data_IF_349790183492
#
_entry.id   IF_349790183492
#
_cell.length_a   1.000
_cell.length_b   1.000
_cell.length_c   1.000
_cell.angle_alpha   90.00
_cell.angle_beta   90.00
_cell.angle_gamma   90.00
#
_symmetry.space_group_name_H-M   'P 1'
#
loop_
_entity.id
_entity.type
_entity.pdbx_description
1 polymer ?
#
# COMPACT_ATOMS: atom_id res chain seq x y z
N UNK A 1 -46.55 -31.81 9.62
CA UNK A 1 -45.52 -32.25 9.13
C UNK A 1 -44.82 -31.47 8.80
N UNK A 2 -43.58 -31.04 9.33
CA UNK A 2 -42.62 -30.48 8.90
C UNK A 2 -41.51 -31.01 7.95
N UNK A 3 -42.45 -30.87 6.21
CA UNK A 3 -41.10 -31.52 5.53
C UNK A 3 -39.96 -30.80 5.57
N UNK A 4 -39.13 -31.61 6.37
CA UNK A 4 -37.21 -31.05 6.32
C UNK A 4 -37.00 -30.55 4.93
N UNK A 5 -37.00 -29.36 4.21
CA UNK A 5 -37.02 -29.27 2.96
C UNK A 5 -35.50 -28.78 2.43
N UNK A 6 -35.24 -30.08 2.33
CA UNK A 6 -33.66 -30.78 1.81
C UNK A 6 -32.99 -29.34 1.40
N UNK A 7 -32.05 -28.77 1.66
CA UNK A 7 -31.44 -27.55 0.89
C UNK A 7 -30.33 -28.56 -0.21
N UNK A 8 -30.52 -28.01 -1.98
CA UNK A 8 -29.54 -28.64 -2.17
C UNK A 8 -28.10 -28.15 -2.33
N UNK A 9 -26.99 -29.20 -2.12
CA UNK A 9 -25.42 -28.26 -1.95
C UNK A 9 -25.25 -27.16 -2.91
N UNK A 10 -25.72 -26.73 -4.19
CA UNK A 10 -25.78 -25.62 -4.73
C UNK A 10 -26.35 -24.53 -3.88
N UNK A 11 -27.43 -24.34 -3.31
CA UNK A 11 -27.79 -23.03 -2.27
C UNK A 11 -27.13 -23.17 -1.44
N UNK A 12 -26.26 -24.37 -0.41
CA UNK A 12 -25.39 -24.03 0.37
C UNK A 12 -24.01 -23.21 0.11
N UNK A 13 -23.66 -23.76 -1.02
CA UNK A 13 -22.47 -23.22 -1.45
C UNK A 13 -22.61 -21.52 -1.95
N UNK A 14 -24.14 -21.19 -2.10
CA UNK A 14 -24.29 -20.05 -3.30
C UNK A 14 -24.08 -18.73 -1.63
N UNK A 15 -25.22 -19.86 -0.83
CA UNK A 15 -25.03 -18.71 0.90
C UNK A 15 -23.72 -18.91 1.40
N UNK A 16 -23.11 -19.89 1.51
CA UNK A 16 -21.34 -19.69 2.05
C UNK A 16 -20.74 -18.75 1.14
N UNK A 17 -20.82 -18.40 0.20
CA UNK A 17 -20.10 -18.19 -0.80
C UNK A 17 -20.68 -16.25 -0.50
N UNK A 18 -21.90 -16.14 -0.34
CA UNK A 18 -22.34 -14.79 -0.15
C UNK A 18 -21.75 -14.32 0.61
N UNK A 19 -21.83 -14.73 1.43
CA UNK A 19 -21.01 -14.49 3.31
C UNK A 19 -19.62 -14.22 2.74
N UNK A 20 -18.84 -15.46 2.59
CA UNK A 20 -17.94 -14.80 2.64
C UNK A 20 -16.98 -13.96 1.51
N UNK A 21 -18.23 -13.70 0.58
CA UNK A 21 -17.61 -12.21 -0.53
C UNK A 21 -17.93 -10.89 -0.11
N UNK A 22 -19.16 -10.69 0.86
CA UNK A 22 -19.35 -9.88 1.83
C UNK A 22 -18.43 -9.54 3.18
N UNK A 23 -17.94 -10.66 3.87
CA UNK A 23 -16.91 -10.05 4.47
C UNK A 23 -15.45 -9.33 3.39
N UNK A 24 -14.84 -10.41 2.81
CA UNK A 24 -13.80 -10.27 1.45
C UNK A 24 -14.08 -8.30 0.97
N UNK A 25 -15.55 -8.20 0.91
CA UNK A 25 -15.64 -6.73 0.26
C UNK A 25 -15.78 -5.80 1.52
N UNK A 26 -16.45 -6.12 2.52
CA UNK A 26 -16.25 -5.20 3.74
C UNK A 26 -14.83 -4.96 4.46
N UNK A 27 -13.87 -6.18 4.46
CA UNK A 27 -12.85 -5.68 4.41
C UNK A 27 -12.32 -5.05 3.52
N UNK A 28 -11.95 -5.29 2.59
CA UNK A 28 -11.18 -4.65 1.49
C UNK A 28 -12.03 -2.91 1.28
N UNK A 29 -12.95 -2.68 1.92
CA UNK A 29 -13.58 -1.85 1.53
C UNK A 29 -13.46 -0.53 2.71
N UNK A 30 -13.44 -0.98 3.79
CA UNK A 30 -12.63 -0.91 4.87
C UNK A 30 -11.08 -0.01 5.15
N UNK A 31 -10.31 -1.47 4.49
CA UNK A 31 -8.92 -1.25 4.74
C UNK A 31 -8.86 -0.21 3.54
N UNK A 32 -9.31 0.42 2.56
CA UNK A 32 -9.12 1.38 1.67
C UNK A 32 -9.55 2.58 2.06
N UNK A 33 -11.00 2.94 3.01
CA UNK A 33 -11.08 4.15 3.42
C UNK A 33 -10.01 4.22 4.45
N UNK A 34 -9.44 3.07 5.44
CA UNK A 34 -8.59 3.62 6.44
C UNK A 34 -7.72 3.95 5.97
N UNK A 35 -6.68 3.42 4.87
CA UNK A 35 -5.73 4.33 3.68
C UNK A 35 -5.46 5.56 3.27
N UNK A 36 -6.91 5.69 2.96
CA UNK A 36 -7.43 7.22 2.12
C UNK A 36 -7.59 8.19 3.56
N UNK A 37 -7.74 7.71 4.83
CA UNK A 37 -7.73 8.67 6.28
C UNK A 37 -6.44 8.22 6.43
N UNK A 38 -6.06 7.48 6.79
CA UNK A 38 -3.80 7.71 7.45
C UNK A 38 -3.46 8.51 5.74
N UNK A 39 -3.35 8.82 4.65
CA UNK A 39 -3.06 9.91 3.84
C UNK A 39 -3.34 10.97 3.84
N UNK A 40 -4.57 11.55 4.59
CA UNK A 40 -5.30 12.56 4.28
C UNK A 40 -5.53 13.59 5.67
N UNK A 41 -5.14 12.36 7.03
CA UNK A 41 -4.76 12.83 8.21
C UNK A 41 -3.72 12.12 8.58
N UNK A 42 -2.22 11.83 8.21
CA UNK A 42 -1.47 12.10 9.04
C UNK A 42 -1.49 11.96 10.29
N UNK A 43 -0.83 10.99 11.34
CA UNK A 43 -0.36 11.10 12.87
C UNK A 43 0.75 11.42 12.84
N UNK A 44 1.84 12.99 13.38
CA UNK A 44 2.95 12.57 13.89
C UNK A 44 3.33 11.69 14.42
N UNK A 45 2.88 11.14 15.58
CA UNK A 45 2.83 10.65 16.68
C UNK A 45 3.41 9.09 16.37
N UNK A 46 2.35 8.13 15.22
CA UNK A 46 2.40 6.94 14.65
C UNK A 46 2.99 7.31 13.31
N UNK A 47 3.38 8.24 12.50
CA UNK A 47 3.90 8.19 11.32
C UNK A 47 5.47 8.46 10.91
N UNK A 48 6.16 9.22 12.45
CA UNK A 48 7.33 9.64 11.92
C UNK A 48 8.09 9.14 10.87
N UNK A 49 8.41 7.77 11.22
CA UNK A 49 9.59 6.26 10.49
C UNK A 49 8.51 5.93 9.48
N UNK A 50 7.62 6.11 8.99
CA UNK A 50 6.89 5.45 8.09
C UNK A 50 6.75 5.99 6.73
N UNK A 51 6.90 5.38 5.96
CA UNK A 51 7.27 5.95 4.46
C UNK A 51 5.73 5.88 3.67
N UNK A 52 5.62 6.89 2.88
CA UNK A 52 3.91 7.25 2.53
C UNK A 52 3.76 5.76 1.31
N UNK A 53 5.02 5.26 0.62
CA UNK A 53 4.49 4.19 0.10
C UNK A 53 4.41 2.88 0.61
N UNK A 54 3.98 2.74 1.82
CA UNK A 54 3.75 1.76 2.36
C UNK A 54 2.53 1.55 2.77
N UNK A 55 1.65 2.51 2.44
CA UNK A 55 -0.08 2.86 2.20
C UNK A 55 -0.22 2.52 1.04
N UNK A 56 0.27 2.22 -0.19
CA UNK A 56 0.22 2.01 -1.63
C UNK A 56 -0.33 0.43 -1.72
N UNK A 57 0.59 -0.41 -0.77
CA UNK A 57 0.29 -2.06 -1.17
C UNK A 57 -0.88 -2.39 -0.43
N UNK A 58 -1.28 -2.07 0.64
CA UNK A 58 -2.90 -2.35 0.88
C UNK A 58 -3.70 -1.62 0.29
N UNK A 59 -4.13 -0.58 -0.67
CA UNK A 59 -5.19 0.28 -1.30
C UNK A 59 -4.68 -0.54 -2.54
N UNK A 60 -3.54 -1.31 -3.21
CA UNK A 60 -4.10 -2.10 -4.33
C UNK A 60 -4.28 -3.55 -4.20
N UNK A 61 -4.82 -4.20 -2.93
CA UNK A 61 -4.98 -5.03 -2.75
C UNK A 61 -5.99 -5.26 -2.32
N UNK A 62 -6.29 -3.92 -1.64
CA UNK A 62 -8.00 -3.79 -1.76
C UNK A 62 -8.97 -3.44 -2.88
N UNK A 63 -8.34 -2.90 -3.61
CA UNK A 63 -8.69 -2.48 -5.43
C UNK A 63 -8.87 -4.04 -6.17
N UNK A 64 -7.96 -4.23 -6.12
CA UNK A 64 -8.02 -6.23 -6.70
C UNK A 64 -8.85 -6.83 -6.18
N UNK A 65 -9.18 -6.87 -4.73
CA UNK A 65 -10.34 -7.39 -4.29
C UNK A 65 -11.37 -6.65 -4.23
N UNK A 66 -11.80 -5.52 -4.38
CA UNK A 66 -13.23 -5.03 -4.48
C UNK A 66 -13.81 -5.31 -6.25
N UNK A 67 -12.74 -4.84 -7.26
CA UNK A 67 -12.99 -5.16 -8.62
C UNK A 67 -13.62 -6.59 -8.65
N UNK A 68 -13.19 -7.33 -8.21
CA UNK A 68 -13.65 -8.66 -8.64
C UNK A 68 -14.64 -9.34 -7.72
N UNK A 69 -14.63 -9.26 -6.12
CA UNK A 69 -15.21 -9.94 -5.01
C UNK A 69 -16.24 -9.33 -5.46
N UNK A 70 -16.37 -7.86 -5.14
CA UNK A 70 -17.44 -7.19 -4.87
C UNK A 70 -18.88 -7.21 -6.37
N UNK A 71 -18.17 -7.37 -7.70
CA UNK A 71 -19.34 -7.97 -8.67
C UNK A 71 -19.95 -9.02 -8.46
N UNK A 72 -19.05 -10.18 -7.67
CA UNK A 72 -19.51 -11.67 -7.60
C UNK A 72 -20.38 -11.67 -7.08
N UNK A 73 -20.22 -10.74 -5.90
CA UNK A 73 -21.28 -10.66 -4.28
C UNK A 73 -22.43 -10.21 -4.83
N UNK A 74 -22.79 -9.38 -5.41
CA UNK A 74 -23.68 -8.14 -6.29
C UNK A 74 -24.79 -9.59 -7.04
N UNK A 75 -23.96 -10.35 -8.30
CA UNK A 75 -24.42 -11.25 -8.60
C UNK A 75 -25.22 -12.32 -7.88
N UNK A 76 -24.60 -13.07 -7.18
CA UNK A 76 -24.94 -13.93 -5.95
C UNK A 76 -26.17 -13.44 -5.64
N UNK A 77 -25.98 -12.18 -5.06
CA UNK A 77 -27.17 -11.68 -4.67
C UNK A 77 -28.24 -11.63 -5.52
N UNK A 78 -28.30 -11.44 -6.35
CA UNK A 78 -29.18 -10.90 -7.60
C UNK A 78 -29.44 -12.61 -7.66
N UNK A 79 -28.80 -13.50 -8.31
CA UNK A 79 -29.48 -14.72 -8.66
C UNK A 79 -29.47 -15.28 -7.41
N UNK A 80 -29.53 -15.43 -6.04
CA UNK A 80 -30.28 -16.25 -4.63
C UNK A 80 -31.68 -15.16 -4.93
N UNK A 81 -32.05 -14.00 -5.11
CA UNK A 81 -32.98 -13.38 -4.64
C UNK A 81 -34.01 -14.07 -6.05
N UNK A 82 -33.37 -13.69 -7.37
CA UNK A 82 -34.70 -14.20 -8.48
C UNK A 82 -34.59 -15.78 -8.31
N UNK A 83 -33.95 -16.80 -7.50
CA UNK A 83 -34.60 -17.91 -7.35
C UNK A 83 -35.93 -18.17 -6.19
N UNK A 84 -35.77 -17.15 -5.76
CA UNK A 84 -36.92 -17.21 -4.14
C UNK A 84 -37.78 -16.66 -4.85
N UNK A 85 -37.87 -15.79 -5.79
CA UNK A 85 -39.53 -15.47 -6.68
C UNK A 85 -39.98 -16.31 -7.06
N UNK A 86 -39.29 -17.43 -7.76
CA UNK A 86 -39.68 -18.41 -8.48
C UNK A 86 -39.65 -19.54 -7.84
N UNK A 87 -39.22 -19.88 -6.77
CA UNK A 87 -40.01 -20.93 -5.82
C UNK A 87 -39.79 -20.00 -3.98
N UNK A 88 -40.64 -19.75 -3.98
CA UNK A 88 -40.89 -19.43 -2.72
C UNK A 88 -40.84 -20.61 -1.60
N UNK A 89 -40.75 -21.33 -1.61
CA UNK A 89 -40.78 -22.43 -0.90
C UNK A 89 -38.92 -22.52 -0.50
N UNK A 90 -38.40 -22.22 -1.06
CA UNK A 90 -36.59 -22.15 -0.77
C UNK A 90 -36.32 -20.86 0.13
N UNK A 91 -37.29 -20.32 0.26
CA UNK A 91 -36.85 -19.17 1.72
C UNK A 91 -37.02 -19.34 2.82
N UNK A 92 -37.95 -20.42 3.00
CA UNK A 92 -37.84 -21.46 4.29
C UNK A 92 -36.78 -22.03 4.59
N UNK A 93 -35.69 -22.35 4.11
CA UNK A 93 -34.68 -23.22 4.14
C UNK A 93 -34.19 -22.74 5.41
N UNK A 94 -33.60 -23.62 6.45
CA UNK A 94 -33.08 -23.38 7.63
C UNK A 94 -31.49 -22.94 7.06
N UNK A 95 -30.96 -23.26 6.09
CA UNK A 95 -29.59 -23.24 6.22
C UNK A 95 -29.72 -22.06 5.59
N UNK A 96 -30.45 -20.84 4.67
CA UNK A 96 -30.12 -19.07 4.82
C UNK A 96 -30.69 -18.49 6.12
N UNK A 97 -31.57 -19.20 6.69
CA UNK A 97 -32.04 -18.36 8.13
C UNK A 97 -30.96 -18.08 9.14
N UNK A 98 -29.97 -19.26 9.45
CA UNK A 98 -29.17 -19.64 10.29
C UNK A 98 -27.88 -18.76 9.48
N UNK A 99 -27.65 -18.76 8.27
CA UNK A 99 -26.83 -18.11 7.60
C UNK A 99 -26.52 -16.18 8.05
N UNK A 100 -27.77 -16.39 7.56
CA UNK A 100 -28.64 -14.45 8.01
C UNK A 100 -28.43 -14.47 9.32
N UNK A 101 -28.79 -14.90 10.18
CA UNK A 101 -28.37 -14.57 11.81
C UNK A 101 -26.98 -14.89 11.95
N UNK A 102 -26.14 -15.65 11.54
CA UNK A 102 -24.69 -15.53 11.68
C UNK A 102 -24.08 -14.30 11.11
N UNK A 103 -24.69 -13.47 10.28
CA UNK A 103 -23.80 -12.82 9.58
C UNK A 103 -24.16 -11.29 10.07
N UNK A 104 -25.81 -11.21 11.02
CA UNK A 104 -25.79 -10.30 11.77
C UNK A 104 -25.42 -10.43 13.55
N UNK A 105 -25.22 -11.75 13.32
CA UNK A 105 -24.26 -11.78 14.59
C UNK A 105 -23.11 -10.84 14.65
N UNK A 106 -22.30 -11.53 14.01
CA UNK A 106 -20.91 -11.30 13.34
C UNK A 106 -20.95 -9.53 13.62
N UNK A 107 -22.15 -8.84 12.41
CA UNK A 107 -22.04 -7.57 12.63
C UNK A 107 -22.01 -6.68 13.61
N UNK A 108 -22.78 -7.51 14.95
CA UNK A 108 -23.44 -6.91 16.27
C UNK A 108 -21.75 -6.89 16.66
N UNK A 109 -20.90 -8.05 16.69
CA UNK A 109 -19.70 -8.33 17.25
C UNK A 109 -18.65 -7.23 17.42
N UNK A 110 -19.04 -6.71 15.90
CA UNK A 110 -17.93 -5.67 15.31
C UNK A 110 -18.19 -4.29 15.78
N UNK A 111 -19.56 -4.61 15.71
CA UNK A 111 -19.85 -2.92 16.37
C UNK A 111 -19.46 -2.67 17.76
N UNK A 112 -20.15 -3.72 18.70
CA UNK A 112 -19.68 -3.51 20.17
C UNK A 112 -18.23 -3.54 20.12
N UNK A 113 -17.39 -4.08 18.98
CA UNK A 113 -15.88 -4.37 19.50
C UNK A 113 -15.59 -2.73 19.06
N UNK A 114 -16.14 -2.17 18.23
CA UNK A 114 -15.90 -0.76 17.65
C UNK A 114 -15.98 0.75 18.90
N UNK A 115 -17.20 0.21 19.38
CA UNK A 115 -17.90 0.98 20.23
C UNK A 115 -17.03 1.14 21.90
N UNK A 116 -16.33 -0.55 21.71
CA UNK A 116 -15.04 -0.67 23.09
C UNK A 116 -14.18 0.34 22.66
N UNK A 117 -13.42 0.12 21.54
CA UNK A 117 -12.37 0.35 20.67
C UNK A 117 -12.53 2.47 21.19
N UNK A 118 -13.51 2.60 20.54
CA UNK A 118 -13.93 3.99 20.77
C UNK A 118 -13.58 4.98 22.05
N UNK A 119 -14.37 4.16 22.80
CA UNK A 119 -14.70 4.66 24.33
C UNK A 119 -12.88 4.56 25.24
N UNK A 120 -12.05 3.44 24.87
CA UNK A 120 -11.03 2.80 25.05
C UNK A 120 -10.21 4.24 25.16
N UNK A 121 -10.25 4.16 23.77
CA UNK A 121 -9.17 5.54 23.17
C UNK A 121 -9.41 6.61 23.49
N UNK A 122 -10.54 7.10 23.82
CA UNK A 122 -11.40 8.53 24.38
C UNK A 122 -10.54 8.61 25.96
N UNK A 123 -10.52 7.33 26.76
CA UNK A 123 -10.05 7.27 28.19
C UNK A 123 -8.54 7.34 27.97
N UNK A 124 -7.79 7.37 27.35
CA UNK A 124 -6.35 7.21 26.99
C UNK A 124 -5.88 9.17 26.23
N UNK A 125 -7.01 9.44 26.06
CA UNK A 125 -6.88 10.99 25.69
C UNK A 125 -6.19 11.33 24.09
N UNK A 126 -6.50 9.87 23.57
CA UNK A 126 -5.71 9.53 21.70
C UNK A 126 -7.27 9.65 21.28
N UNK A 127 -7.84 10.75 20.99
CA UNK A 127 -8.97 10.63 20.16
C UNK A 127 -8.86 10.96 19.27
N UNK A 128 -7.73 10.93 18.04
CA UNK A 128 -7.51 11.37 17.08
C UNK A 128 -8.83 11.63 16.05
N UNK A 129 -8.99 13.00 15.14
CA UNK A 129 -9.86 13.20 14.10
C UNK A 129 -9.55 11.63 13.01
N UNK A 130 -8.42 11.67 12.93
CA UNK A 130 -7.94 9.99 11.95
C UNK A 130 -8.81 8.81 12.66
N UNK A 131 -8.71 8.80 14.29
CA UNK A 131 -9.14 7.08 14.88
C UNK A 131 -11.09 7.36 14.72
N UNK A 132 -11.40 8.84 15.02
CA UNK A 132 -12.52 8.96 14.30
C UNK A 132 -13.26 8.23 12.98
N UNK A 133 -12.77 8.68 12.46
CA UNK A 133 -13.33 8.59 10.97
C UNK A 133 -12.88 7.09 10.74
N UNK A 134 -11.63 6.34 11.12
CA UNK A 134 -12.29 5.11 11.02
C UNK A 134 -13.07 4.55 11.64
N UNK A 135 -13.35 4.39 13.13
CA UNK A 135 -14.44 3.81 13.59
C UNK A 135 -15.81 4.42 12.82
N UNK A 136 -16.00 5.75 12.13
CA UNK A 136 -17.15 6.24 11.97
C UNK A 136 -17.07 4.98 10.49
N UNK A 137 -16.19 4.46 9.43
CA UNK A 137 -15.90 3.79 8.47
C UNK A 137 -16.69 2.50 9.06
N UNK A 138 -15.79 1.79 10.33
CA UNK A 138 -16.60 0.78 10.63
C UNK A 138 -17.77 0.88 10.60
N UNK A 139 -18.20 1.61 11.62
CA UNK A 139 -19.56 2.02 11.91
C UNK A 139 -20.78 1.77 10.90
N UNK A 140 -20.55 2.75 9.63
CA UNK A 140 -20.81 2.61 8.46
C UNK A 140 -21.17 1.60 7.74
N UNK A 141 -19.98 0.60 7.55
CA UNK A 141 -19.88 -0.79 6.82
C UNK A 141 -20.97 -1.34 7.93
N UNK A 142 -20.65 -1.87 8.94
CA UNK A 142 -20.91 -3.21 9.87
C UNK A 142 -22.74 -2.69 10.30
N UNK A 143 -22.83 -1.27 10.20
CA UNK A 143 -24.40 -0.71 10.38
C UNK A 143 -25.40 -0.82 8.80
N UNK A 144 -24.96 -0.64 7.79
CA UNK A 144 -25.09 -1.06 6.60
C UNK A 144 -25.58 -2.08 6.33
N UNK A 145 -24.61 -3.09 6.79
CA UNK A 145 -24.80 -4.53 6.84
C UNK A 145 -25.68 -5.31 7.26
N UNK A 146 -25.79 -4.82 8.93
CA UNK A 146 -26.79 -5.00 9.48
C UNK A 146 -27.91 -4.54 9.62
N UNK A 147 -28.30 -3.35 8.87
CA UNK A 147 -29.10 -2.63 8.87
C UNK A 147 -30.02 -3.66 6.99
N UNK A 148 -29.22 -3.84 6.26
CA UNK A 148 -29.49 -4.81 4.64
C UNK A 148 -30.66 -5.76 5.52
N UNK A 149 -29.50 -6.74 6.02
CA UNK A 149 -29.88 -8.12 6.39
C UNK A 149 -31.19 -8.61 7.46
N UNK A 150 -31.02 -6.73 8.19
CA UNK A 150 -32.64 -7.22 9.36
C UNK A 150 -33.43 -6.94 8.82
N UNK A 151 -33.37 -5.78 7.69
CA UNK A 151 -34.27 -5.83 6.91
C UNK A 151 -34.88 -6.91 6.17
N UNK A 152 -33.96 -7.77 5.79
CA UNK A 152 -34.44 -8.84 4.63
C UNK A 152 -34.84 -10.27 5.49
N UNK A 153 -34.52 -10.12 6.84
CA UNK A 153 -35.24 -11.31 7.35
C UNK A 153 -36.62 -10.52 7.87
N UNK A 154 -37.07 -9.23 8.20
CA UNK A 154 -38.09 -8.88 8.48
C UNK A 154 -39.10 -8.68 7.53
N UNK A 155 -38.55 -8.68 6.64
CA UNK A 155 -39.72 -8.63 5.09
C UNK A 155 -39.79 -9.80 4.21
N UNK A 156 -41.18 -10.16 3.69
CA UNK A 156 -40.89 -10.87 2.65
C UNK A 156 -40.46 -10.73 1.50
N UNK A 157 -40.35 -9.25 0.54
CA UNK A 157 -40.15 -8.55 -0.10
C UNK A 157 -38.47 -8.79 -0.66
N UNK A 158 -38.59 -8.97 -2.02
CA UNK A 158 -37.51 -8.61 -2.12
C UNK A 158 -36.75 -6.81 -2.20
N UNK A 159 -35.37 -7.49 -1.79
CA UNK A 159 -35.00 -6.11 -1.39
C UNK A 159 -35.06 -5.45 -2.47
N UNK A 160 -34.92 -5.42 -3.79
CA UNK A 160 -34.91 -5.14 -5.19
C UNK A 160 -36.34 -4.67 -5.46
N UNK A 161 -37.25 -4.97 -4.84
CA UNK A 161 -38.35 -4.87 -5.18
C UNK A 161 -39.01 -3.45 -3.98
N UNK A 162 -38.43 -3.32 -2.94
CA UNK A 162 -38.64 -2.19 -2.11
C UNK A 162 -38.19 -0.96 -2.46
N UNK A 163 -38.78 0.03 -3.09
CA UNK A 163 -38.45 1.27 -3.31
C UNK A 163 -37.08 1.81 -2.45
N UNK A 164 -37.10 1.88 -1.43
CA UNK A 164 -36.22 2.50 -0.36
C UNK A 164 -34.53 1.73 -0.13
N UNK A 165 -35.27 0.47 0.01
CA UNK A 165 -34.08 -0.73 -0.24
C UNK A 165 -33.39 -0.68 -0.79
N UNK A 166 -34.13 -0.72 -2.71
CA UNK A 166 -33.29 -0.34 -3.61
C UNK A 166 -32.38 0.61 -3.95
N UNK A 167 -33.17 2.14 -3.11
CA UNK A 167 -31.89 3.53 -2.82
C UNK A 167 -30.78 3.12 -2.11
N UNK A 168 -31.09 2.07 -0.94
CA UNK A 168 -29.68 2.22 -0.12
C UNK A 168 -28.57 1.16 -0.86
N UNK A 169 -29.19 0.00 -1.46
CA UNK A 169 -27.97 -0.76 -2.24
C UNK A 169 -27.40 0.17 -3.62
N UNK A 170 -28.21 0.93 -3.95
CA UNK A 170 -27.70 1.91 -5.45
C UNK A 170 -26.53 2.89 -4.15
N UNK A 171 -26.58 3.30 -3.30
CA UNK A 171 -26.15 4.08 -2.40
C UNK A 171 -24.92 3.68 -2.45
N UNK A 172 -25.15 2.33 -2.12
CA UNK A 172 -23.95 1.33 -1.41
C UNK A 172 -22.73 0.95 -2.38
N UNK A 173 -23.25 0.97 -3.71
CA UNK A 173 -22.53 1.06 -4.85
C UNK A 173 -21.63 1.32 -5.30
N UNK A 174 -22.23 2.72 -5.51
CA UNK A 174 -21.75 4.24 -5.53
C UNK A 174 -21.24 4.37 -5.02
N UNK A 175 -20.83 4.81 -3.51
CA UNK A 175 -20.20 4.39 -2.76
C UNK A 175 -19.00 3.63 -2.41
N UNK A 176 -18.86 1.97 -3.23
CA UNK A 176 -17.50 1.60 -3.66
C UNK A 176 -17.26 1.46 -4.58
N UNK A 177 -17.92 2.75 -5.80
CA UNK A 177 -17.02 2.42 -7.02
C UNK A 177 -16.31 3.87 -6.81
N UNK A 178 -17.15 5.06 -6.06
CA UNK A 178 -16.22 6.24 -6.04
C UNK A 178 -14.68 5.79 -4.78
N UNK A 179 -15.18 4.99 -4.09
CA UNK A 179 -13.77 4.86 -3.14
C UNK A 179 -12.53 3.96 -4.65
N UNK A 180 -13.44 3.21 -4.87
CA UNK A 180 -12.38 2.51 -5.78
C UNK A 180 -11.66 3.37 -7.22
N UNK A 181 -12.90 3.91 -7.84
CA UNK A 181 -12.11 5.21 -8.79
C UNK A 181 -11.22 5.69 -7.63
N UNK A 182 -11.27 6.44 -6.68
CA UNK A 182 -10.43 7.26 -5.62
C UNK A 182 -8.71 6.80 -5.83
N UNK A 183 -9.06 5.16 -5.55
CA UNK A 183 -8.05 4.83 -5.07
C UNK A 183 -7.00 4.43 -5.94
N UNK A 184 -7.93 4.08 -7.43
CA UNK A 184 -6.81 4.29 -8.67
C UNK A 184 -5.84 5.68 -8.46
N UNK A 185 -6.20 6.47 -8.55
CA UNK A 185 -6.01 8.35 -8.40
C UNK A 185 -4.74 8.06 -7.42
N UNK A 186 -5.37 7.62 -6.22
CA UNK A 186 -4.16 7.87 -4.63
C UNK A 186 -2.87 6.86 -4.70
N UNK A 187 -3.55 5.36 -5.49
CA UNK A 187 -2.14 4.31 -5.75
C UNK A 187 -1.33 4.71 -7.17
N UNK A 188 -1.71 5.65 -7.46
CA UNK A 188 -1.55 5.93 -9.09
C UNK A 188 -1.64 4.58 -10.31
N UNK A 189 -1.99 4.66 -11.07
CA UNK A 189 -2.09 3.81 -12.24
C UNK A 189 -0.73 2.93 -12.36
N UNK A 190 -1.25 1.55 -13.45
CA UNK A 190 -0.15 0.61 -13.28
C UNK A 190 0.54 1.16 -13.96
N UNK A 191 0.71 1.65 -14.92
CA UNK A 191 1.90 2.41 -16.06
C UNK A 191 3.18 3.06 -14.84
N UNK A 192 2.17 3.98 -14.16
CA UNK A 192 2.83 5.69 -13.32
C UNK A 192 3.73 4.16 -12.54
N UNK A 193 3.20 3.30 -11.55
CA UNK A 193 3.99 2.27 -10.56
C UNK A 193 4.90 1.05 -11.73
N UNK A 194 5.03 0.93 -12.70
CA UNK A 194 6.31 0.53 -13.78
C UNK A 194 7.77 1.25 -13.55
N UNK A 195 6.95 2.96 -13.99
CA UNK A 195 8.20 3.63 -13.91
C UNK A 195 8.60 3.78 -12.64
N UNK A 196 8.01 4.06 -11.46
CA UNK A 196 8.04 4.32 -10.10
C UNK A 196 9.24 3.08 -9.91
N UNK A 197 8.95 1.89 -10.10
CA UNK A 197 9.87 0.69 -9.76
C UNK A 197 11.24 1.24 -10.50
N UNK A 198 10.97 1.45 -12.04
CA UNK A 198 12.18 1.47 -12.87
C UNK A 198 13.16 2.75 -12.62
N UNK A 199 12.69 3.83 -11.68
CA UNK A 199 13.20 4.81 -10.62
C UNK A 199 14.14 3.95 -9.47
N UNK A 200 13.38 3.45 -8.67
CA UNK A 200 14.10 3.03 -7.70
C UNK A 200 15.11 1.99 -8.02
N UNK A 201 14.76 1.19 -9.24
CA UNK A 201 16.09 0.51 -9.70
C UNK A 201 17.20 1.37 -10.04
N UNK A 202 17.27 2.27 -10.63
CA UNK A 202 18.28 2.99 -11.36
C UNK A 202 18.91 3.89 -10.06
N UNK A 203 17.61 3.66 -8.58
CA UNK A 203 18.55 4.41 -7.51
C UNK A 203 19.26 3.19 -7.09
N UNK A 204 18.64 2.27 -6.65
CA UNK A 204 19.41 1.09 -6.21
C UNK A 204 21.11 0.62 -6.95
N UNK A 205 21.53 0.76 -8.34
CA UNK A 205 22.08 0.19 -9.29
C UNK A 205 23.21 1.48 -8.82
N UNK A 206 22.54 3.36 -8.81
CA UNK A 206 23.67 4.33 -8.64
C UNK A 206 23.92 4.15 -7.44
N UNK A 207 22.95 3.51 -6.23
CA UNK A 207 23.75 3.24 -4.92
C UNK A 207 24.74 2.55 -5.05
N UNK A 208 24.46 1.48 -5.47
CA UNK A 208 25.67 0.56 -5.59
C UNK A 208 26.88 0.97 -6.56
N UNK A 209 26.93 1.40 -7.86
CA UNK A 209 27.68 1.90 -7.70
C UNK A 209 28.59 3.42 -7.25
N UNK A 210 27.98 4.33 -6.53
CA UNK A 210 28.58 4.86 -5.53
C UNK A 210 29.29 4.03 -4.57
N UNK A 211 28.74 3.20 -3.99
CA UNK A 211 29.70 1.71 -3.05
C UNK A 211 31.19 1.75 -3.81
N UNK A 212 30.71 1.49 -5.08
CA UNK A 212 31.98 0.59 -5.58
C UNK A 212 32.97 1.41 -5.87
N UNK A 213 32.44 2.97 -6.05
CA UNK A 213 33.65 4.72 -6.35
C UNK A 213 34.60 4.72 -5.20
N UNK A 214 33.56 4.71 -3.62
CA UNK A 214 34.19 5.11 -2.55
C UNK A 214 35.21 3.51 -1.96
N UNK A 215 34.33 2.38 -2.74
CA UNK A 215 35.82 1.23 -2.26
C UNK A 215 37.20 1.29 -2.95
N UNK A 216 37.13 1.85 -4.30
CA UNK A 216 37.91 2.10 -5.31
C UNK A 216 39.11 3.23 -4.39
N UNK A 217 37.90 4.31 -4.25
CA UNK A 217 39.21 5.26 -4.06
C UNK A 217 39.99 5.04 -2.53
N UNK A 218 38.82 4.19 -1.40
CA UNK A 218 39.84 4.11 -0.44
C UNK A 218 41.23 2.68 -0.88
N UNK A 219 41.13 2.03 -1.54
CA UNK A 219 42.65 1.22 -2.17
C UNK A 219 43.25 1.69 -2.79
N UNK A 220 42.85 2.85 -4.05
CA UNK A 220 43.94 3.38 -4.80
C UNK A 220 44.07 4.57 -4.25
N UNK A 221 43.54 5.20 -3.55
CA UNK A 221 43.63 6.86 -3.46
C UNK A 221 42.98 7.95 -4.47
N UNK A 222 42.46 7.19 -5.40
CA UNK A 222 42.38 8.06 -6.38
C UNK A 222 40.71 8.12 -7.19
N UNK A 223 39.95 8.53 -7.07
CA UNK A 223 38.73 8.31 -7.98
C UNK A 223 39.10 7.19 -9.48
N UNK A 224 38.07 6.86 -9.72
CA UNK A 224 38.10 5.92 -11.04
C UNK A 224 37.98 7.12 -12.46
N UNK A 225 38.78 6.76 -13.57
CA UNK A 225 38.46 7.51 -14.74
C UNK A 225 37.27 7.58 -15.41
N UNK A 226 36.72 6.84 -15.41
CA UNK A 226 35.46 5.54 -15.66
C UNK A 226 34.81 4.47 -15.23
N UNK A 227 33.54 4.64 -15.09
CA UNK A 227 33.04 3.63 -14.31
C UNK A 227 33.25 2.10 -14.60
N UNK A 228 33.54 1.71 -15.88
CA UNK A 228 34.64 0.36 -16.30
C UNK A 228 35.58 0.26 -15.66
N UNK A 229 36.39 1.11 -14.69
CA UNK A 229 37.66 0.52 -14.01
C UNK A 229 36.77 0.09 -12.55
N UNK A 230 35.43 0.06 -12.52
CA UNK A 230 35.43 -0.55 -10.82
C UNK A 230 35.34 -1.81 -11.43
N UNK A 231 35.15 -2.31 -12.77
CA UNK A 231 34.63 -3.76 -13.24
C UNK A 231 35.88 -4.96 -12.25
N UNK A 232 35.46 -5.73 -11.57
CA UNK A 232 35.74 -7.08 -10.77
C UNK A 232 35.64 -8.07 -11.05
N UNK A 233 36.03 -8.64 -12.29
CA UNK A 233 36.33 -10.33 -12.21
C UNK A 233 36.25 -11.09 -11.77
N UNK A 234 36.71 -10.73 -10.25
CA UNK A 234 37.16 -11.69 -9.13
C UNK A 234 35.82 -11.70 -7.97
N UNK A 235 35.65 -10.31 -7.90
CA UNK A 235 34.44 -10.16 -6.59
C UNK A 235 32.91 -9.70 -7.71
N UNK A 236 33.21 -10.63 -8.68
CA UNK A 236 31.88 -10.39 -9.48
C UNK A 236 31.03 -9.27 -9.60
N UNK A 237 31.65 -8.37 -10.01
CA UNK A 237 30.94 -6.47 -10.04
C UNK A 237 31.11 -6.32 -11.22
N UNK A 238 29.91 -6.29 -11.92
CA UNK A 238 29.57 -5.55 -12.72
C UNK A 238 29.00 -4.04 -12.97
N UNK A 239 29.21 -2.99 -13.50
CA UNK A 239 28.85 -1.89 -13.90
C UNK A 239 27.20 -2.11 -14.21
N UNK A 240 26.41 -1.84 -13.00
CA UNK A 240 25.24 -1.89 -13.88
C UNK A 240 24.72 -0.56 -15.07
N UNK A 241 23.53 -1.37 -16.04
CA UNK A 241 23.21 -0.52 -16.73
C UNK A 241 21.51 -0.20 -16.37
N UNK A 242 21.34 1.19 -17.26
CA UNK A 242 19.84 1.61 -16.61
C UNK A 242 18.56 0.34 -17.36
N UNK A 243 17.64 -0.39 -16.66
CA UNK A 243 16.83 -0.91 -16.47
C UNK A 243 16.06 -1.20 -17.74
N UNK A 244 16.07 0.03 -18.09
CA UNK A 244 14.67 0.51 -19.30
C UNK A 244 15.44 0.88 -20.91
N UNK A 245 16.29 1.17 -20.84
CA UNK A 245 16.99 2.13 -21.88
C UNK A 245 18.31 1.40 -22.33
N UNK A 246 18.96 0.53 -21.36
CA UNK A 246 20.29 -0.31 -21.48
C UNK A 246 21.58 0.52 -21.70
N UNK A 247 21.04 1.90 -21.22
CA UNK A 247 22.42 2.75 -21.55
C UNK A 247 23.45 2.78 -20.39
N UNK A 248 24.39 3.25 -20.30
CA UNK A 248 25.25 3.28 -19.23
C UNK A 248 25.25 4.66 -17.87
N UNK A 249 25.30 4.83 -16.97
CA UNK A 249 25.20 5.50 -16.46
C UNK A 249 25.67 6.76 -16.24
N UNK A 250 25.60 7.90 -16.39
CA UNK A 250 26.58 9.36 -16.37
C UNK A 250 27.23 9.16 -15.11
N UNK A 251 28.76 9.65 -14.91
CA UNK A 251 29.51 10.06 -13.97
C UNK A 251 30.58 10.53 -14.70
N UNK A 252 30.58 11.82 -13.73
CA UNK A 252 31.89 12.77 -13.71
C UNK A 252 32.69 13.40 -12.62
N UNK A 253 33.96 13.52 -12.80
CA UNK A 253 34.48 14.04 -11.71
C UNK A 253 34.37 15.61 -11.16
N UNK A 254 34.02 15.99 -10.28
CA UNK A 254 33.99 17.40 -10.05
C UNK A 254 35.03 18.20 -9.18
N UNK A 255 36.04 17.03 -8.54
CA UNK A 255 36.97 17.40 -7.80
C UNK A 255 37.64 15.84 -7.04
N UNK A 256 38.80 16.56 -6.18
CA UNK A 256 39.48 15.06 -6.08
C UNK A 256 38.86 14.22 -5.17
N UNK A 257 37.58 14.85 -4.21
CA UNK A 257 37.35 13.85 -3.78
C UNK A 257 35.51 13.89 -3.83
N UNK A 258 35.13 14.62 -5.37
CA UNK A 258 33.80 14.71 -5.54
C UNK A 258 33.54 14.23 -6.78
N UNK A 259 32.08 13.50 -6.83
CA UNK A 259 31.73 13.07 -8.34
C UNK A 259 30.38 13.64 -8.53
N UNK A 260 29.83 13.16 -9.21
CA UNK A 260 28.68 13.06 -9.32
C UNK A 260 28.05 12.11 -10.48
N UNK A 261 26.67 11.24 -9.63
CA UNK A 261 26.11 9.90 -10.51
C UNK A 261 24.60 10.61 -11.04
N UNK A 262 24.28 10.63 -12.23
CA UNK A 262 23.34 10.85 -13.12
C UNK A 262 22.31 9.92 -13.93
N UNK A 263 20.88 9.62 -13.83
CA UNK A 263 20.19 8.76 -14.43
C UNK A 263 18.75 9.91 -14.88
N UNK A 264 18.47 9.45 -15.79
CA UNK A 264 16.86 9.64 -16.06
C UNK A 264 15.68 9.17 -15.78
N UNK A 265 15.19 9.93 -14.57
CA UNK A 265 14.07 9.61 -14.22
C UNK A 265 12.54 9.85 -14.74
N UNK A 266 11.90 8.77 -14.84
CA UNK A 266 10.72 9.03 -14.70
C UNK A 266 9.91 9.62 -14.31
N UNK A 267 9.70 9.61 -13.03
CA UNK A 267 9.05 9.99 -12.11
C UNK A 267 9.92 10.97 -10.49
N UNK A 268 8.93 11.99 -10.12
CA UNK A 268 9.57 12.96 -9.44
C UNK A 268 9.15 12.16 -7.58
N UNK A 269 10.59 11.92 -7.09
CA UNK A 269 10.21 11.50 -6.05
C UNK A 269 9.88 12.98 -5.12
N UNK A 270 10.44 13.38 -5.40
CA UNK A 270 10.74 14.96 -4.46
C UNK A 270 8.92 15.60 -4.52
N UNK A 271 8.59 15.21 -5.03
CA UNK A 271 7.00 15.80 -4.62
C UNK A 271 6.14 14.32 -3.85
N UNK A 272 6.25 13.60 -3.86
CA UNK A 272 6.29 12.16 -3.28
C UNK A 272 6.44 12.67 -1.66
N UNK A 273 7.93 13.05 -1.43
CA UNK A 273 9.04 13.89 -0.49
C UNK A 273 8.91 15.00 0.00
N UNK A 274 8.58 15.66 -1.04
CA UNK A 274 8.65 17.34 -0.75
C UNK A 274 6.77 17.73 -0.01
N UNK A 275 6.06 17.43 -0.03
CA UNK A 275 5.11 17.39 1.35
C UNK A 275 5.33 16.43 2.49
N UNK A 276 6.24 15.99 2.84
CA UNK A 276 7.08 15.47 3.92
C UNK A 276 8.18 15.96 4.67
N UNK A 277 8.91 16.68 4.02
CA UNK A 277 9.92 17.14 4.21
C UNK A 277 9.94 19.11 4.24
N UNK A 278 9.10 19.88 3.47
CA UNK A 278 8.92 20.99 3.04
C UNK A 278 8.06 21.80 3.81
N UNK A 279 7.43 20.45 4.82
CA UNK A 279 6.42 21.27 5.65
C UNK A 279 6.83 20.61 7.34
N UNK A 280 8.15 20.50 7.19
CA UNK A 280 9.22 19.40 8.51
C UNK A 280 10.18 20.64 8.94
N UNK A 281 10.49 21.37 8.03
CA UNK A 281 11.09 22.61 8.23
C UNK A 281 10.90 23.25 9.28
N UNK A 282 10.93 23.39 10.52
CA UNK A 282 10.86 24.60 11.61
C UNK A 282 12.22 25.25 10.96
N UNK A 283 12.71 26.37 10.54
CA UNK A 283 13.85 27.22 10.94
C UNK A 283 14.81 26.70 12.03
N UNK A 284 14.91 25.62 12.22
CA UNK A 284 15.79 24.89 13.22
C UNK A 284 17.12 24.58 12.51
N UNK A 285 17.84 25.26 12.18
CA UNK A 285 19.71 24.91 12.38
C UNK A 285 19.84 23.92 11.04
N UNK A 286 20.54 23.85 10.43
CA UNK A 286 21.61 23.15 9.37
C UNK A 286 21.89 22.04 10.32
N UNK A 287 21.30 21.38 10.63
CA UNK A 287 22.20 19.94 11.38
C UNK A 287 23.03 19.14 10.63
N UNK A 288 24.44 18.75 10.42
CA UNK A 288 24.82 18.36 9.16
C UNK A 288 24.74 16.81 8.85
N UNK A 289 23.39 16.28 9.47
CA UNK A 289 23.61 14.84 9.22
C UNK A 289 22.81 14.40 7.46
N UNK A 290 24.01 13.63 6.85
CA UNK A 290 24.08 13.20 5.95
C UNK A 290 23.14 13.65 4.52
N UNK A 291 23.51 14.70 3.90
CA UNK A 291 23.62 14.59 2.16
C UNK A 291 24.32 13.20 1.40
N UNK A 292 24.51 12.64 2.03
CA UNK A 292 24.99 11.08 1.50
C UNK A 292 23.83 9.85 1.11
N UNK A 293 22.88 10.25 1.78
CA UNK A 293 21.80 9.20 1.73
C UNK A 293 20.40 9.97 1.46
N UNK A 294 20.38 11.17 0.39
CA UNK A 294 19.36 11.15 0.42
C UNK A 294 19.19 10.97 -1.01
N UNK A 295 18.23 9.71 -1.69
CA UNK A 295 17.93 9.64 -2.98
C UNK A 295 17.15 10.32 -3.69
N UNK A 296 16.33 11.66 -3.22
CA UNK A 296 15.09 12.21 -3.88
C UNK A 296 15.81 12.84 -5.03
N UNK A 297 14.95 12.83 -6.10
CA UNK A 297 15.08 13.44 -7.24
C UNK A 297 14.02 13.94 -7.94
N UNK A 298 14.17 14.63 -9.01
CA UNK A 298 12.79 14.96 -10.02
C UNK A 298 12.38 14.29 -11.04
N UNK A 299 11.83 14.34 -11.78
CA UNK A 299 11.65 13.92 -13.13
C UNK A 299 12.91 14.09 -13.81
N UNK A 300 13.36 13.71 -15.08
CA UNK A 300 13.84 14.01 -16.16
C UNK A 300 15.13 13.15 -15.71
N UNK A 301 16.34 13.93 -16.27
CA UNK A 301 17.79 13.32 -16.25
C UNK A 301 17.85 14.06 -14.65
N UNK A 302 18.59 13.76 -13.52
CA UNK A 302 18.63 14.03 -12.64
C UNK A 302 20.51 13.95 -12.02
N UNK A 303 21.24 14.29 -11.40
CA UNK A 303 22.29 13.90 -10.98
C UNK A 303 22.44 14.25 -9.80
N UNK A 304 23.10 13.45 -9.15
CA UNK A 304 23.85 13.27 -7.31
C UNK A 304 24.67 13.37 -6.79
N UNK A 305 25.43 14.92 -7.14
CA UNK A 305 27.06 14.99 -6.10
C UNK A 305 27.03 14.53 -5.02
N UNK A 306 28.64 14.01 -5.25
CA UNK A 306 28.95 13.31 -3.70
C UNK A 306 30.02 13.90 -3.55
N UNK A 307 30.77 13.73 -2.23
CA UNK A 307 32.24 14.08 -1.79
C UNK A 307 32.51 13.15 -0.80
N UNK A 308 33.78 12.43 -1.36
CA UNK A 308 34.62 11.33 -0.12
C UNK A 308 34.37 11.92 1.32
N UNK A 309 33.86 11.87 2.24
CA UNK A 309 34.64 12.75 3.01
C UNK A 309 35.68 11.30 4.08
N UNK A 310 36.97 11.55 4.00
CA UNK A 310 38.23 10.84 3.85
C UNK A 310 38.37 10.65 5.83
N UNK A 311 37.27 11.68 6.41
CA UNK A 311 37.59 10.76 8.15
C UNK A 311 36.41 9.85 8.40
N UNK A 312 35.52 9.63 7.73
CA UNK A 312 34.30 8.64 7.49
C UNK A 312 35.02 7.44 6.64
N UNK A 313 35.86 7.45 5.46
CA UNK A 313 36.11 6.36 4.68
C UNK A 313 37.55 6.78 4.33
N UNK A 314 38.43 6.56 5.63
CA UNK A 314 39.73 6.55 5.26
C UNK A 314 40.19 5.25 4.02
N UNK A 315 41.70 6.16 3.66
CA UNK A 315 42.28 5.25 2.75
C UNK A 315 42.49 3.74 3.56
N UNK A 316 42.38 2.25 2.90
CA UNK A 316 42.96 1.12 3.32
C UNK A 316 44.26 1.47 3.32
N UNK A 317 45.19 1.04 4.52
CA UNK A 317 46.50 1.45 4.75
C UNK A 317 46.86 -0.54 3.24
N UNK A 318 47.72 0.02 2.82
CA UNK A 318 48.94 -1.16 2.26
C UNK A 318 49.31 -1.89 3.10
N UNK A 319 49.11 -3.33 3.15
CA UNK A 319 50.01 -3.93 4.07
C UNK A 319 51.32 -3.71 3.70
N UNK A 320 51.73 -2.95 4.35
CA UNK A 320 53.32 -2.81 4.46
C UNK A 320 53.67 -4.41 4.88
N UNK A 321 54.19 -5.63 3.84
CA UNK A 321 54.75 -6.54 4.34
C UNK A 321 56.27 -6.36 4.68
N UNK A 322 55.78 -7.10 6.80
CA UNK A 322 57.39 -6.76 7.06
C UNK A 322 58.00 -7.62 6.45
N UNK A 323 59.47 -6.39 6.11
CA UNK A 323 60.56 -7.51 5.70
C UNK A 323 61.27 -8.36 6.89
N UNK A 324 60.55 -10.09 6.34
CA UNK A 324 61.25 -10.63 7.28
C UNK A 324 62.59 -10.94 6.94
N UNK A 325 63.65 -10.68 7.79
CA UNK A 325 64.89 -10.55 7.47
C UNK A 325 65.13 -12.62 7.08
N UNK A 326 65.62 -12.73 5.48
CA UNK A 326 65.86 -13.81 5.16
C UNK A 326 67.32 -14.81 6.21
N UNK A 327 66.92 -15.32 6.86
CA UNK A 327 67.76 -16.15 8.04
C UNK A 327 68.46 -17.61 7.40
#
# INVERSE_FOLDING_TARGET
MDVIQKSTPRDVFLYLFSIVALAISAVAFGTLLFQYINIYFPDPLTDYYRPISSYFSPIRWSLASLVVIFPLYIWVLRFLQKDWVLHPEKRELRIRKWLLYLTLFVASLIIIGDLIALIFNFLEGELTLRFLLKILSIFFIAGSVFFYYLWNLRHEESVFSDSKMRILAWVIILAVIIAVVGGFFVAGSPQNQREVRFDERRIGDLQSIQWQIVNYWQRKGALPQSLDELRDDIGGFVVPRDPQTGEAYEYRILGSLSFELCAEFETSSLEQSGAIYSKRLTPAEPHPFNQFEYWGHSSGNFCFSRTIDPQLYPPLEKSAVPNLPLR
#
